data_IF_167746255734
#
_entry.id   IF_167746255734
#
_cell.length_a   1.000
_cell.length_b   1.000
_cell.length_c   1.000
_cell.angle_alpha   90.00
_cell.angle_beta   90.00
_cell.angle_gamma   90.00
#
_symmetry.space_group_name_H-M   'P 1'
#
loop_
_entity.id
_entity.type
_entity.pdbx_description
1 polymer ?
#
# COMPACT_ATOMS: atom_id res chain seq x y z
N UNK A 1 35.96 -24.46 3.11
CA UNK A 1 36.76 -23.24 3.38
C UNK A 1 35.55 -21.78 3.84
N UNK A 2 35.88 -21.55 4.56
CA UNK A 2 35.26 -20.28 5.58
C UNK A 2 35.78 -19.35 4.60
N UNK A 3 34.17 -18.59 4.61
CA UNK A 3 34.30 -17.24 4.48
C UNK A 3 33.87 -16.23 5.23
N UNK A 4 34.41 -16.21 6.18
CA UNK A 4 33.88 -15.29 7.52
C UNK A 4 33.74 -14.09 6.43
N UNK A 5 32.99 -13.22 6.89
CA UNK A 5 32.91 -11.70 7.04
C UNK A 5 32.09 -10.96 7.99
N UNK A 6 32.29 -11.32 8.97
CA UNK A 6 31.98 -10.33 10.32
C UNK A 6 32.52 -9.37 10.49
N UNK A 7 32.45 -8.25 10.43
CA UNK A 7 32.95 -6.89 11.31
C UNK A 7 32.34 -5.55 10.65
N UNK A 8 31.78 -5.58 9.62
CA UNK A 8 32.16 -3.88 8.70
C UNK A 8 29.94 -3.46 8.87
N UNK A 9 29.34 -4.49 9.21
CA UNK A 9 27.93 -3.91 9.53
C UNK A 9 27.25 -3.25 10.74
N UNK A 10 28.15 -2.91 11.61
CA UNK A 10 28.17 -2.19 12.95
C UNK A 10 28.38 -0.69 12.57
N UNK A 11 28.92 -0.40 12.17
CA UNK A 11 29.97 0.94 11.19
C UNK A 11 28.28 1.97 10.60
N UNK A 12 27.50 1.56 9.90
CA UNK A 12 26.80 2.31 9.16
C UNK A 12 25.73 3.22 10.16
N UNK A 13 25.32 4.08 10.29
CA UNK A 13 24.51 4.87 11.17
C UNK A 13 23.10 5.07 11.01
N UNK A 14 22.13 4.92 11.84
CA UNK A 14 20.70 4.68 11.26
C UNK A 14 20.30 5.91 10.30
N UNK A 15 20.77 7.06 10.35
CA UNK A 15 20.60 7.59 9.30
C UNK A 15 20.68 7.73 7.88
N UNK A 16 21.80 6.55 7.47
CA UNK A 16 22.10 6.32 6.36
C UNK A 16 20.77 5.52 5.48
N UNK A 17 20.18 4.84 6.77
CA UNK A 17 19.11 3.55 6.09
C UNK A 17 18.01 4.34 6.21
N UNK A 18 18.07 6.00 6.83
CA UNK A 18 16.42 7.03 6.54
C UNK A 18 16.74 7.89 5.25
N UNK A 19 18.30 7.81 4.99
CA UNK A 19 18.41 8.60 3.42
C UNK A 19 17.94 7.68 2.57
N UNK A 20 18.25 6.37 2.48
CA UNK A 20 17.90 5.37 1.64
C UNK A 20 16.39 5.30 1.26
N UNK A 21 16.06 5.33 2.02
CA UNK A 21 14.33 5.34 2.36
C UNK A 21 13.75 6.38 1.89
N UNK A 22 14.53 7.82 1.81
CA UNK A 22 13.89 9.50 1.86
C UNK A 22 14.23 9.56 0.18
N UNK A 23 15.37 8.93 -0.01
CA UNK A 23 15.08 9.01 -1.71
C UNK A 23 14.88 7.97 -2.80
N UNK A 24 14.20 7.23 -2.12
CA UNK A 24 13.33 6.30 -2.60
C UNK A 24 11.59 6.98 -2.86
N UNK A 25 11.56 7.37 -2.21
CA UNK A 25 10.12 8.17 -2.47
C UNK A 25 9.97 9.30 -3.02
N UNK A 26 11.50 10.21 -2.91
CA UNK A 26 11.73 11.40 -3.37
C UNK A 26 11.67 11.30 -4.90
N UNK A 27 12.29 10.07 -5.37
CA UNK A 27 13.11 9.64 -7.09
C UNK A 27 11.65 9.07 -7.74
N UNK A 28 10.29 8.69 -6.80
CA UNK A 28 8.97 8.21 -7.31
C UNK A 28 8.04 8.58 -8.04
N UNK A 29 8.53 9.82 -8.06
CA UNK A 29 7.53 11.26 -8.71
C UNK A 29 8.24 11.98 -10.10
N UNK A 30 9.21 12.03 -10.44
CA UNK A 30 10.53 12.77 -11.15
C UNK A 30 10.56 12.11 -12.42
N UNK A 31 10.17 10.81 -13.09
CA UNK A 31 11.01 10.22 -14.06
C UNK A 31 9.72 9.01 -15.15
N UNK A 32 8.78 9.30 -14.92
CA UNK A 32 7.79 9.35 -16.36
C UNK A 32 7.39 10.07 -17.62
N UNK A 33 7.90 9.91 -18.49
CA UNK A 33 7.96 9.43 -19.88
C UNK A 33 7.19 8.35 -19.94
N UNK A 34 6.27 8.69 -20.80
CA UNK A 34 5.89 7.45 -21.58
C UNK A 34 6.38 6.04 -22.84
N UNK A 35 6.87 5.83 -22.22
CA UNK A 35 7.56 4.30 -23.28
C UNK A 35 7.18 2.78 -22.51
N UNK A 36 6.42 2.26 -23.10
CA UNK A 36 6.01 0.55 -22.57
C UNK A 36 7.31 -0.28 -22.08
N UNK A 37 8.43 -0.17 -22.74
CA UNK A 37 9.32 -1.72 -22.96
C UNK A 37 10.63 -0.79 -21.40
N UNK A 38 10.38 0.32 -20.84
CA UNK A 38 11.63 0.68 -19.88
C UNK A 38 10.42 0.91 -18.51
N UNK A 39 9.32 0.41 -18.62
CA UNK A 39 8.16 0.26 -17.44
C UNK A 39 8.41 -1.12 -16.85
N UNK A 40 8.34 -2.35 -17.84
CA UNK A 40 8.84 -3.08 -17.18
C UNK A 40 10.10 -3.65 -16.64
N UNK A 41 10.81 -3.09 -17.20
CA UNK A 41 12.35 -3.10 -16.51
C UNK A 41 12.51 -2.13 -15.39
N UNK A 42 11.73 -1.01 -15.68
CA UNK A 42 11.67 -0.23 -13.94
C UNK A 42 10.70 -1.28 -12.72
N UNK A 43 9.78 -2.02 -13.20
CA UNK A 43 8.92 -2.43 -12.46
C UNK A 43 10.04 -3.93 -11.92
N UNK A 44 10.75 -4.39 -12.95
CA UNK A 44 11.63 -5.34 -12.00
C UNK A 44 12.68 -5.16 -11.53
N UNK A 45 13.44 -4.25 -11.67
CA UNK A 45 13.98 -3.39 -11.05
C UNK A 45 13.78 -2.87 -9.45
N UNK A 46 12.57 -2.48 -9.56
CA UNK A 46 11.47 -1.94 -8.57
C UNK A 46 11.36 -3.20 -7.40
N UNK A 47 11.20 -4.13 -7.93
CA UNK A 47 10.85 -5.20 -7.41
C UNK A 47 12.36 -6.09 -6.51
N UNK A 48 13.13 -5.79 -7.29
CA UNK A 48 14.72 -6.19 -6.74
C UNK A 48 14.79 -5.68 -5.97
N UNK A 49 15.00 -4.22 -5.86
CA UNK A 49 15.46 -3.09 -5.44
C UNK A 49 14.47 -3.03 -3.93
N UNK A 50 13.19 -3.66 -3.64
CA UNK A 50 12.08 -4.28 -3.18
C UNK A 50 12.93 -5.51 -2.23
N UNK A 51 13.22 -6.63 -2.91
CA UNK A 51 13.67 -7.76 -2.39
C UNK A 51 14.86 -7.02 -1.26
N UNK A 52 15.79 -6.62 -1.93
CA UNK A 52 17.12 -6.26 -1.52
C UNK A 52 17.06 -5.13 0.25
N UNK A 53 15.69 -4.43 0.27
CA UNK A 53 15.35 -3.39 0.97
C UNK A 53 14.85 -4.18 2.24
N UNK A 54 13.81 -5.28 1.85
CA UNK A 54 13.43 -6.09 2.48
C UNK A 54 14.40 -6.97 3.49
N UNK A 55 15.61 -7.76 2.58
CA UNK A 55 16.64 -8.44 2.96
C UNK A 55 17.38 -8.01 4.22
N UNK A 56 17.80 -6.56 3.91
CA UNK A 56 18.58 -5.72 4.58
C UNK A 56 18.14 -5.36 5.85
N UNK A 57 16.67 -5.76 6.35
CA UNK A 57 16.21 -5.47 7.67
C UNK A 57 15.07 -5.96 8.44
N UNK A 58 14.84 -7.16 7.95
CA UNK A 58 14.61 -8.03 9.08
C UNK A 58 15.36 -9.11 9.84
N UNK A 59 14.88 -8.52 10.89
CA UNK A 59 15.71 -9.79 12.31
C UNK A 59 15.04 -10.79 12.00
N UNK A 60 16.01 -11.92 11.41
CA UNK A 60 15.40 -13.40 11.21
C UNK A 60 15.34 -14.04 12.36
N UNK A 61 14.83 -13.08 13.66
CA UNK A 61 14.41 -14.27 15.01
C UNK A 61 13.37 -15.81 14.97
N UNK A 62 14.53 -16.47 15.02
CA UNK A 62 13.88 -17.80 15.48
C UNK A 62 12.61 -18.59 14.62
N UNK A 63 12.70 -18.06 13.41
CA UNK A 63 11.43 -18.59 12.56
C UNK A 63 12.43 -19.39 11.80
N UNK A 64 11.95 -20.58 10.71
CA UNK A 64 12.20 -21.21 10.48
C UNK A 64 12.22 -20.47 8.62
N UNK A 65 12.82 -20.29 8.02
CA UNK A 65 13.03 -19.81 6.90
C UNK A 65 11.97 -20.04 5.39
N UNK A 66 10.77 -21.15 5.73
CA UNK A 66 9.68 -21.48 5.20
C UNK A 66 8.91 -21.06 5.96
N UNK A 67 8.62 -20.42 7.18
CA UNK A 67 7.63 -19.83 7.66
C UNK A 67 7.29 -18.65 7.38
N UNK A 68 8.92 -16.97 7.28
CA UNK A 68 9.04 -16.08 7.10
C UNK A 68 8.33 -16.55 5.20
N UNK A 69 8.85 -17.15 4.87
CA UNK A 69 8.42 -17.14 3.22
C UNK A 69 7.10 -16.85 3.26
N UNK A 70 6.08 -17.89 3.89
CA UNK A 70 5.29 -17.93 3.97
C UNK A 70 3.91 -17.08 4.66
N UNK A 71 4.42 -16.10 5.43
CA UNK A 71 3.75 -15.21 5.97
C UNK A 71 4.18 -14.30 5.52
N UNK A 72 5.32 -13.86 4.23
CA UNK A 72 5.46 -12.88 3.39
C UNK A 72 4.19 -12.90 2.36
N UNK A 73 4.51 -14.00 1.95
CA UNK A 73 3.42 -14.42 0.67
C UNK A 73 1.87 -14.02 0.98
N UNK A 74 1.23 -14.75 2.06
CA UNK A 74 -0.33 -14.90 2.77
C UNK A 74 -0.58 -13.15 3.22
N UNK A 75 0.38 -12.26 3.35
CA UNK A 75 0.13 -10.35 3.46
C UNK A 75 0.22 -9.90 2.40
N UNK A 76 0.96 -10.35 1.49
CA UNK A 76 1.01 -10.15 -0.28
C UNK A 76 -0.70 -10.38 -0.67
N UNK A 77 -0.87 -11.62 -0.78
CA UNK A 77 -1.86 -12.19 -1.28
C UNK A 77 -3.19 -11.80 -0.82
N UNK A 78 -2.96 -11.22 0.57
CA UNK A 78 -4.60 -10.69 0.96
C UNK A 78 -4.97 -9.89 0.72
N UNK A 79 -4.01 -8.98 0.43
CA UNK A 79 -4.28 -7.46 0.08
C UNK A 79 -4.32 -7.17 -1.84
N UNK A 80 -3.76 -8.13 -2.42
CA UNK A 80 -4.19 -8.23 -3.94
C UNK A 80 -5.49 -8.83 -3.89
N UNK A 81 -6.15 -10.10 -2.90
CA UNK A 81 -7.29 -10.47 -3.38
C UNK A 81 -8.18 -9.44 -2.61
N UNK A 82 -7.95 -8.55 -1.81
CA UNK A 82 -8.68 -7.27 -1.50
C UNK A 82 -9.36 -6.70 -2.32
N UNK A 83 -8.02 -6.18 -3.41
CA UNK A 83 -8.21 -5.25 -4.53
C UNK A 83 -8.69 -5.82 -5.63
N UNK A 84 -8.69 -7.42 -5.77
CA UNK A 84 -9.53 -8.49 -6.74
C UNK A 84 -11.08 -8.14 -6.16
N UNK A 85 -11.39 -8.41 -5.18
CA UNK A 85 -12.94 -8.45 -4.90
C UNK A 85 -13.44 -6.66 -4.99
N UNK A 86 -12.74 -5.80 -4.29
CA UNK A 86 -13.07 -4.41 -4.66
C UNK A 86 -13.17 -4.37 -6.36
N UNK A 87 -12.05 -4.82 -7.10
CA UNK A 87 -12.28 -4.41 -8.88
C UNK A 87 -13.67 -5.37 -9.34
N UNK A 88 -14.32 -6.15 -8.65
CA UNK A 88 -15.71 -6.88 -9.16
C UNK A 88 -16.65 -6.06 -9.17
N UNK A 89 -16.55 -4.91 -8.27
CA UNK A 89 -17.30 -4.04 -8.72
C UNK A 89 -17.19 -2.58 -9.44
N UNK A 90 -16.09 -2.35 -9.51
CA UNK A 90 -15.52 -1.46 -10.36
C UNK A 90 -15.19 -1.92 -11.72
N UNK A 91 -14.96 -2.70 -12.30
CA UNK A 91 -15.38 -3.19 -13.67
C UNK A 91 -16.39 -3.43 -14.55
N UNK A 92 -17.70 -3.37 -13.65
CA UNK A 92 -19.26 -3.37 -14.18
C UNK A 92 -19.45 -2.14 -14.30
N UNK A 93 -19.08 -1.33 -13.46
CA UNK A 93 -19.30 0.41 -13.55
C UNK A 93 -18.40 1.35 -14.44
N UNK A 94 -17.51 0.87 -14.50
CA UNK A 94 -16.21 1.40 -15.53
C UNK A 94 -16.65 1.83 -16.58
N UNK A 95 -16.86 0.47 -17.23
CA UNK A 95 -17.74 0.58 -19.06
C UNK A 95 -19.18 1.88 -19.15
N UNK A 96 -19.97 2.05 -17.86
CA UNK A 96 -21.34 2.03 -18.15
C UNK A 96 -21.42 3.33 -17.73
N UNK A 97 -22.00 3.55 -15.98
CA UNK A 97 -21.62 4.22 -15.55
C UNK A 97 -20.82 5.44 -14.77
N UNK A 98 -19.79 5.17 -15.18
CA UNK A 98 -18.50 6.01 -14.25
C UNK A 98 -18.56 7.09 -15.95
N UNK A 99 -18.04 6.53 -16.92
CA UNK A 99 -18.48 7.45 -17.87
C UNK A 99 -19.23 8.48 -18.50
N UNK A 100 -20.31 8.59 -17.83
CA UNK A 100 -21.36 9.55 -17.37
C UNK A 100 -21.42 10.56 -16.70
N UNK A 101 -20.27 10.22 -15.41
CA UNK A 101 -20.75 11.28 -14.77
C UNK A 101 -18.91 12.60 -15.20
N UNK A 102 -20.06 13.55 -14.64
CA UNK A 102 -18.73 14.86 -14.51
C UNK A 102 -18.02 14.79 -14.07
N UNK A 103 -16.29 15.08 -14.41
CA UNK A 103 -15.13 14.53 -13.02
C UNK A 103 -14.69 15.75 -13.54
N UNK A 104 -13.79 16.44 -12.56
CA UNK A 104 -12.84 17.46 -12.13
C UNK A 104 -11.81 17.35 -13.29
N UNK A 105 -11.13 18.31 -13.69
CA UNK A 105 -10.04 18.59 -14.75
C UNK A 105 -8.74 17.52 -14.35
N UNK A 106 -8.30 17.34 -12.73
CA UNK A 106 -7.34 16.67 -12.32
C UNK A 106 -7.55 15.07 -11.86
N UNK A 107 -8.85 14.66 -13.01
CA UNK A 107 -9.35 13.34 -12.28
C UNK A 107 -8.34 12.80 -13.56
N UNK A 108 -7.22 11.59 -13.03
CA UNK A 108 -6.33 10.89 -13.25
C UNK A 108 -6.81 9.84 -14.56
N UNK A 109 -6.21 9.95 -15.99
CA UNK A 109 -7.22 8.68 -16.86
C UNK A 109 -6.75 7.07 -16.25
N UNK A 110 -8.37 6.41 -16.54
CA UNK A 110 -8.49 5.53 -15.80
C UNK A 110 -7.78 3.89 -15.94
N UNK A 111 -6.84 4.16 -16.83
CA UNK A 111 -5.49 2.93 -16.83
C UNK A 111 -4.54 3.17 -15.05
N UNK A 112 -4.55 4.40 -15.45
CA UNK A 112 -3.35 4.71 -13.86
C UNK A 112 -4.14 4.16 -12.89
N UNK A 113 -5.46 4.16 -12.45
CA UNK A 113 -5.35 3.69 -10.80
C UNK A 113 -5.29 1.92 -10.84
N UNK A 114 -5.12 1.40 -12.18
CA UNK A 114 -4.40 -0.42 -11.93
C UNK A 114 -3.38 -0.25 -11.08
N UNK A 115 -2.22 0.42 -11.94
CA UNK A 115 -0.73 -0.13 -11.42
C UNK A 115 -0.79 0.69 -10.14
N UNK A 116 -1.01 2.06 -9.57
CA UNK A 116 -1.08 2.71 -8.58
C UNK A 116 -1.76 1.64 -7.81
N UNK A 117 -2.87 0.75 -7.85
CA UNK A 117 -3.50 0.39 -6.46
C UNK A 117 -2.49 -1.05 -6.41
N UNK A 118 -1.97 -1.66 -7.39
CA UNK A 118 -1.56 -2.98 -7.45
C UNK A 118 0.01 -2.65 -6.53
N UNK A 119 0.60 -1.80 -6.63
CA UNK A 119 2.08 -1.18 -6.08
C UNK A 119 1.36 -0.57 -4.54
N UNK A 120 0.49 -0.19 -3.92
CA UNK A 120 -0.06 -0.07 -2.92
C UNK A 120 -0.35 -1.25 -2.48
N UNK A 121 -1.26 -2.18 -2.70
CA UNK A 121 -1.25 -3.35 -2.33
C UNK A 121 -0.53 -3.77 -1.99
N UNK A 122 0.41 -3.80 -2.72
CA UNK A 122 1.96 -4.47 -2.40
C UNK A 122 2.39 -4.18 -1.44
N UNK A 123 3.19 -2.69 -1.06
CA UNK A 123 3.69 -1.83 -0.43
C UNK A 123 2.78 -2.48 1.59
N UNK A 124 1.20 -2.48 1.12
CA UNK A 124 0.51 -2.54 2.44
C UNK A 124 1.03 -4.54 2.61
N UNK A 125 1.01 -5.07 2.12
CA UNK A 125 1.14 -6.45 2.18
C UNK A 125 2.73 -6.40 3.13
N UNK A 126 3.63 -5.78 2.44
CA UNK A 126 4.80 -6.17 3.04
C UNK A 126 4.66 -5.02 4.36
N UNK A 127 4.20 -4.03 5.01
CA UNK A 127 3.88 -3.41 5.66
C UNK A 127 3.18 -3.90 6.85
N UNK A 128 2.10 -5.11 6.45
CA UNK A 128 1.70 -6.19 6.98
C UNK A 128 2.59 -7.20 7.86
N UNK A 129 3.16 -7.73 7.09
CA UNK A 129 4.47 -8.57 7.03
C UNK A 129 4.99 -8.58 8.21
N UNK A 130 5.99 -7.14 8.28
CA UNK A 130 7.00 -6.43 8.93
C UNK A 130 6.40 -6.59 10.41
N UNK A 131 5.15 -6.40 10.45
CA UNK A 131 4.19 -5.95 11.97
C UNK A 131 3.85 -7.05 12.27
N UNK A 132 2.89 -8.41 11.75
CA UNK A 132 2.75 -9.61 11.91
C UNK A 132 4.19 -10.16 12.34
N UNK A 133 5.46 -10.34 11.74
CA UNK A 133 6.50 -11.13 12.05
C UNK A 133 7.05 -10.73 13.21
N UNK A 134 6.72 -9.59 13.99
CA UNK A 134 7.30 -9.38 15.20
C UNK A 134 6.57 -9.94 16.41
N UNK A 135 5.52 -10.70 16.09
CA UNK A 135 4.66 -11.70 16.45
C UNK A 135 3.05 -11.56 17.64
N UNK A 136 2.27 -12.29 17.33
CA UNK A 136 1.08 -11.88 17.68
C UNK A 136 0.66 -11.80 19.68
N UNK A 137 1.92 -12.10 20.51
CA UNK A 137 1.59 -12.09 21.84
C UNK A 137 1.64 -10.83 22.17
N UNK A 138 2.97 -9.69 21.53
CA UNK A 138 2.90 -8.49 21.44
C UNK A 138 1.30 -7.67 21.41
N UNK A 139 0.48 -6.51 22.12
CA UNK A 139 -0.92 -6.33 22.49
C UNK A 139 -0.71 -5.27 21.31
N UNK A 140 0.55 -4.28 20.70
CA UNK A 140 0.62 -3.75 19.82
C UNK A 140 0.23 -4.72 18.41
N UNK A 141 1.15 -5.28 18.21
CA UNK A 141 0.97 -5.88 16.72
C UNK A 141 -0.13 -6.50 16.62
N UNK A 142 -1.06 -7.11 17.48
CA UNK A 142 -2.60 -7.30 17.62
C UNK A 142 -3.38 -6.47 17.27
N UNK A 143 -3.14 -5.23 17.98
CA UNK A 143 -4.41 -3.94 17.43
C UNK A 143 -3.90 -3.41 16.36
N UNK A 144 -2.14 -3.28 15.68
CA UNK A 144 -2.04 -2.94 14.65
C UNK A 144 -2.71 -3.88 13.61
N UNK A 145 -2.76 -5.23 13.64
CA UNK A 145 -3.31 -6.10 12.28
C UNK A 145 -4.66 -5.63 12.63
N UNK A 146 -5.45 -5.86 13.45
CA UNK A 146 -7.03 -5.44 13.84
C UNK A 146 -7.27 -4.34 12.87
N UNK A 147 -6.64 -3.27 13.24
CA UNK A 147 -7.00 -1.73 12.45
C UNK A 147 -6.38 -1.94 11.09
N UNK A 148 -5.54 -2.80 10.98
CA UNK A 148 -5.14 -2.91 9.32
C UNK A 148 -6.13 -4.03 8.72
N UNK A 149 -6.75 -4.30 9.31
CA UNK A 149 -7.70 -5.24 8.68
C UNK A 149 -9.46 -4.79 8.31
N UNK A 150 -9.48 -4.01 9.13
CA UNK A 150 -10.55 -2.64 9.23
C UNK A 150 -9.89 -1.43 8.25
N UNK A 151 -9.49 -1.38 8.00
CA UNK A 151 -8.95 -0.33 6.79
C UNK A 151 -8.76 -1.38 5.27
N UNK A 152 -8.66 -2.51 5.13
CA UNK A 152 -8.61 -3.31 4.31
C UNK A 152 -10.23 -3.41 3.45
N UNK A 153 -10.80 -4.06 4.74
CA UNK A 153 -12.44 -4.07 4.35
C UNK A 153 -13.17 -2.83 4.44
N UNK A 154 -12.48 -1.81 4.94
CA UNK A 154 -13.49 -0.17 4.54
C UNK A 154 -13.01 0.01 2.82
N UNK A 155 -11.73 -0.81 2.25
CA UNK A 155 -11.07 -0.45 1.24
C UNK A 155 -11.74 -0.91 0.03
N UNK A 156 -12.32 -2.37 0.53
CA UNK A 156 -13.11 -3.03 -0.35
C UNK A 156 -14.39 -2.41 -0.81
N UNK A 157 -15.10 -2.05 0.54
CA UNK A 157 -16.27 -1.68 0.78
C UNK A 157 -16.55 -0.27 0.36
N UNK A 158 -15.73 0.66 0.02
CA UNK A 158 -15.61 1.83 -0.92
C UNK A 158 -16.22 1.62 -1.98
N UNK A 159 -15.33 0.71 -2.73
CA UNK A 159 -15.31 0.13 -4.16
C UNK A 159 -17.24 -0.58 -4.12
N UNK A 160 -17.53 -0.90 -3.66
CA UNK A 160 -18.61 -1.45 -3.80
C UNK A 160 -19.91 -0.30 -3.33
N UNK A 161 -19.81 0.66 -2.24
CA UNK A 161 -20.50 1.86 -2.52
C UNK A 161 -20.87 2.94 -3.44
N UNK A 162 -19.05 3.44 -4.06
CA UNK A 162 -19.16 4.09 -5.12
C UNK A 162 -19.44 3.77 -6.64
N UNK A 163 -18.79 2.38 -6.70
CA UNK A 163 -19.21 1.59 -8.16
C UNK A 163 -20.83 0.73 -8.72
N UNK A 164 -20.62 0.14 -7.15
CA UNK A 164 -22.04 -0.89 -7.04
C UNK A 164 -23.42 -0.74 -6.79
N UNK A 165 -23.43 0.92 -5.47
CA UNK A 165 -24.65 1.38 -5.52
C UNK A 165 -24.31 2.71 -6.33
N UNK A 166 -23.53 2.85 -6.88
CA UNK A 166 -23.58 4.06 -7.59
C UNK A 166 -24.08 5.70 -6.68
N UNK A 167 -23.11 5.18 -5.56
CA UNK A 167 -23.48 6.76 -5.07
C UNK A 167 -22.35 7.42 -4.46
N UNK A 168 -21.58 8.54 -4.93
CA UNK A 168 -20.43 9.21 -4.80
C UNK A 168 -20.74 9.96 -3.30
N UNK A 169 -21.94 10.29 -2.88
CA UNK A 169 -22.33 10.59 -1.37
C UNK A 169 -21.72 9.51 -0.54
N UNK A 170 -22.27 8.37 -0.61
CA UNK A 170 -21.98 7.44 0.47
C UNK A 170 -20.79 7.45 0.30
N UNK A 171 -19.66 6.77 -0.66
CA UNK A 171 -18.48 6.57 -0.63
C UNK A 171 -17.67 7.69 -0.35
N UNK A 172 -18.20 8.79 -0.56
CA UNK A 172 -17.44 9.99 0.43
C UNK A 172 -17.64 9.89 1.55
N UNK A 173 -18.34 9.86 2.30
CA UNK A 173 -18.81 9.37 3.56
C UNK A 173 -17.72 8.22 4.45
N UNK A 174 -17.41 7.25 3.52
CA UNK A 174 -17.02 6.06 3.89
C UNK A 174 -15.54 6.38 3.95
N UNK A 175 -15.21 7.09 2.71
CA UNK A 175 -13.38 6.82 2.12
C UNK A 175 -13.07 7.95 3.51
N UNK A 176 -13.69 8.65 4.13
CA UNK A 176 -13.15 9.71 5.05
C UNK A 176 -12.73 8.76 6.20
N UNK A 177 -13.30 7.64 6.45
CA UNK A 177 -13.65 6.46 7.68
C UNK A 177 -12.46 5.80 7.64
N UNK A 178 -12.23 5.39 5.76
CA UNK A 178 -11.01 4.30 5.17
C UNK A 178 -9.40 5.61 5.42
N UNK A 179 -9.71 6.68 5.55
CA UNK A 179 -8.31 7.36 5.28
C UNK A 179 -8.32 7.42 7.03
N UNK A 180 -8.91 7.52 8.11
CA UNK A 180 -9.09 7.91 9.21
C UNK A 180 -8.68 6.46 9.81
N UNK A 181 -9.30 5.34 9.33
CA UNK A 181 -8.64 4.37 9.82
C UNK A 181 -6.92 3.67 9.37
N UNK A 182 -6.93 4.31 8.26
CA UNK A 182 -5.08 4.18 7.54
C UNK A 182 -4.58 4.81 8.55
N UNK A 183 -4.55 6.29 8.80
CA UNK A 183 -3.61 6.53 10.04
C UNK A 183 -3.92 5.98 10.85
N UNK A 184 -4.66 6.00 11.98
CA UNK A 184 -5.01 5.07 13.02
C UNK A 184 -3.55 3.94 12.98
N UNK A 185 -4.20 2.96 11.56
CA UNK A 185 -2.78 1.60 11.22
C UNK A 185 -1.11 2.03 11.13
N UNK A 186 -1.14 3.40 10.24
CA UNK A 186 -0.16 3.93 10.30
C UNK A 186 0.75 4.40 11.85
N UNK A 187 -0.35 4.84 12.69
CA UNK A 187 0.35 5.19 14.01
C UNK A 187 0.58 4.40 15.03
N UNK A 188 -0.05 2.89 14.80
CA UNK A 188 0.53 1.99 15.60
C UNK A 188 0.92 1.32 15.12
N UNK A 189 1.22 0.93 13.82
CA UNK A 189 2.66 0.52 12.83
C UNK A 189 3.70 0.78 13.64
N UNK A 190 3.86 2.13 13.27
CA UNK A 190 4.81 2.79 14.30
C UNK A 190 5.60 2.51 15.45
N UNK A 191 4.52 2.25 16.14
CA UNK A 191 5.29 1.55 17.54
C UNK A 191 5.53 0.66 17.81
N UNK A 192 5.45 -0.56 16.61
CA UNK A 192 6.14 -2.20 16.45
C UNK A 192 7.02 -2.08 14.85
N UNK A 193 7.20 -1.28 13.86
CA UNK A 193 8.07 -1.54 13.17
C UNK A 193 8.01 -0.16 12.05
N UNK A 194 8.58 1.57 12.34
CA UNK A 194 8.91 2.57 11.45
C UNK A 194 8.40 2.38 10.40
N UNK A 195 9.62 1.54 9.69
CA UNK A 195 9.51 0.94 8.14
C UNK A 195 8.28 0.57 7.70
N UNK A 196 7.43 -0.21 8.38
CA UNK A 196 6.12 -0.73 8.22
C UNK A 196 5.09 0.21 8.11
N UNK A 197 5.38 1.72 8.94
CA UNK A 197 4.36 2.36 8.94
C UNK A 197 4.92 3.18 7.87
N UNK A 198 6.25 3.54 7.46
CA UNK A 198 6.61 4.47 5.99
C UNK A 198 5.93 3.83 5.05
N UNK A 199 5.90 3.05 4.52
CA UNK A 199 5.05 1.74 3.58
C UNK A 199 3.75 1.94 3.34
N UNK A 200 3.34 2.74 4.25
CA UNK A 200 1.80 3.18 4.47
C UNK A 200 1.41 4.82 4.21
N UNK A 201 2.62 5.75 4.03
CA UNK A 201 2.25 6.73 3.50
C UNK A 201 2.08 7.04 2.04
N UNK A 202 2.64 6.54 0.94
CA UNK A 202 2.13 6.16 -0.18
C UNK A 202 0.99 5.97 -0.67
N UNK A 203 0.34 4.73 -0.19
CA UNK A 203 -1.24 4.83 0.40
C UNK A 203 -2.42 5.97 0.86
N UNK A 204 -1.49 6.34 1.72
CA UNK A 204 -2.36 7.75 3.07
C UNK A 204 -2.77 8.89 1.82
N UNK A 205 -1.28 9.11 1.00
CA UNK A 205 -1.25 10.21 0.04
C UNK A 205 -1.97 9.99 -0.75
N UNK A 206 -2.14 8.68 -1.52
CA UNK A 206 -3.01 8.58 -2.27
C UNK A 206 -4.56 8.55 -1.94
N UNK A 207 -5.03 8.33 -1.01
CA UNK A 207 -6.22 8.44 -0.11
C UNK A 207 -6.56 9.46 0.25
N UNK A 208 -5.47 10.41 0.19
CA UNK A 208 -6.02 12.09 0.51
C UNK A 208 -6.11 12.52 -0.37
N UNK A 209 -5.71 12.37 -1.67
CA UNK A 209 -5.99 12.67 -3.38
C UNK A 209 -7.80 12.07 -3.15
N UNK A 210 -7.84 10.54 -3.50
CA UNK A 210 -9.21 10.16 -3.57
C UNK A 210 -9.87 10.87 -2.99
N UNK A 211 -9.65 11.19 -1.29
CA UNK A 211 -11.07 11.92 -0.57
C UNK A 211 -11.21 13.34 -1.67
N UNK A 212 -10.46 14.08 -2.25
CA UNK A 212 -10.89 15.13 -2.62
C UNK A 212 -11.63 15.23 -4.19
N UNK A 213 -10.50 13.91 -4.71
CA UNK A 213 -11.31 13.19 -5.94
C UNK A 213 -13.04 13.00 -5.81
N UNK A 214 -13.35 12.34 -4.91
CA UNK A 214 -14.26 11.49 -4.86
C UNK A 214 -15.46 12.94 -4.28
N UNK A 215 -15.53 13.55 -3.31
CA UNK A 215 -16.00 14.76 -2.98
C UNK A 215 -16.58 15.80 -4.23
N UNK A 216 -15.41 15.88 -5.23
CA UNK A 216 -15.75 16.78 -6.32
C UNK A 216 -16.58 16.14 -7.14
N UNK A 217 -16.28 14.52 -7.58
CA UNK A 217 -17.16 13.96 -8.22
C UNK A 217 -18.76 13.99 -7.93
N UNK A 218 -19.04 13.95 -6.32
CA UNK A 218 -20.31 13.49 -5.94
C UNK A 218 -20.89 15.58 -5.68
N UNK A 219 -19.88 16.63 -6.00
CA UNK A 219 -20.69 17.63 -5.88
C UNK A 219 -20.99 18.34 -7.30
N UNK A 220 -20.05 17.92 -8.20
CA UNK A 220 -20.71 17.73 -10.00
C UNK A 220 -21.74 16.97 -10.40
N UNK A 221 -22.09 15.92 -9.84
CA UNK A 221 -23.27 15.00 -9.95
C UNK A 221 -24.10 14.71 -8.65
N UNK A 222 -25.06 15.68 -8.17
CA UNK A 222 -25.83 15.68 -6.86
C UNK A 222 -27.05 14.67 -7.49
#
# INVERSE_FOLDING_TARGET
MYISIPLYINLIPEEANFQAGFYFVSSFWEIFPENSNIQEKKIEAFLTLILISVEVNIPWGYMSQKENIFRFLSSIIICLLAGAIGSIFTSSSLESWYLLLEKPTFNPPSWVFFPVWTALYTLMGISLFLVWGKGVQEKEVRVGVFLFGVQLGLNIFWSFLFFGMQSPYLAFLEILLLWLAILLTAIQFWKVSKVASYLLIPYFLWVSFAVLLNYQIWVLNP
#
